data_IF_634588512015
#
_entry.id   IF_634588512015
#
_cell.length_a   1.000
_cell.length_b   1.000
_cell.length_c   1.000
_cell.angle_alpha   90.00
_cell.angle_beta   90.00
_cell.angle_gamma   90.00
#
_symmetry.space_group_name_H-M   'P 1'
#
loop_
_entity.id
_entity.type
_entity.pdbx_description
1 polymer ?
#
# COMPACT_ATOMS: atom_id res chain seq x y z
N UNK A 1 64.26 1.90 -4.31
CA UNK A 1 63.37 1.23 -5.28
C UNK A 1 62.20 0.79 -5.19
N UNK A 2 61.10 1.34 -4.35
CA UNK A 2 59.92 0.43 -4.18
C UNK A 2 58.50 1.65 -4.47
N UNK A 3 58.95 2.56 -4.94
CA UNK A 3 58.10 3.64 -5.70
C UNK A 3 57.56 3.56 -6.92
N UNK A 4 56.26 3.46 -6.95
CA UNK A 4 55.01 3.45 -8.21
C UNK A 4 54.47 2.37 -8.22
N UNK A 5 53.69 2.13 -7.04
CA UNK A 5 52.24 1.22 -7.31
C UNK A 5 51.52 1.70 -8.12
N UNK A 6 51.05 1.75 -9.14
CA UNK A 6 50.40 2.75 -10.33
C UNK A 6 48.90 2.50 -9.53
N UNK A 7 48.30 3.86 -10.04
CA UNK A 7 46.88 3.77 -9.72
C UNK A 7 45.88 3.05 -10.46
N UNK A 8 46.23 2.49 -10.88
CA UNK A 8 45.38 1.03 -12.10
C UNK A 8 45.61 -0.09 -11.62
N UNK A 9 46.87 -0.21 -10.63
CA UNK A 9 46.78 -1.89 -10.09
C UNK A 9 46.18 -2.13 -9.36
N UNK A 10 45.24 -1.50 -8.26
CA UNK A 10 44.23 -1.61 -7.50
C UNK A 10 42.58 -2.78 -8.15
N UNK A 11 42.46 -1.83 -9.08
CA UNK A 11 41.27 -2.18 -10.15
C UNK A 11 41.39 -3.86 -10.76
N UNK A 12 42.96 -3.82 -10.99
CA UNK A 12 43.48 -5.16 -11.84
C UNK A 12 42.66 -5.84 -11.38
N UNK A 13 42.10 -7.21 -12.44
CA UNK A 13 41.22 -8.40 -12.88
C UNK A 13 41.66 -9.28 -11.15
N UNK A 14 42.96 -9.13 -11.02
CA UNK A 14 43.48 -10.25 -9.42
C UNK A 14 42.76 -9.37 -8.37
N UNK A 15 42.09 -9.11 -8.18
CA UNK A 15 41.87 -8.28 -6.86
C UNK A 15 40.21 -8.54 -6.40
N UNK A 16 39.73 -8.36 -7.68
CA UNK A 16 38.02 -8.92 -7.53
C UNK A 16 37.57 -10.03 -7.31
N UNK A 17 37.15 -10.43 -6.22
CA UNK A 17 36.67 -11.72 -5.84
C UNK A 17 35.49 -12.33 -6.38
N UNK A 18 34.61 -11.25 -6.81
CA UNK A 18 33.12 -11.53 -7.70
C UNK A 18 32.61 -10.05 -8.25
N UNK A 19 31.99 -10.14 -8.48
CA UNK A 19 31.13 -9.24 -9.54
C UNK A 19 29.67 -10.11 -10.36
N UNK A 20 28.88 -9.10 -10.23
CA UNK A 20 27.27 -8.45 -10.42
C UNK A 20 27.29 -7.53 -11.41
N UNK A 21 26.31 -7.89 -12.31
CA UNK A 21 25.46 -6.36 -12.59
C UNK A 21 24.30 -6.16 -11.84
N UNK A 22 23.26 -5.57 -11.67
CA UNK A 22 22.02 -5.23 -10.96
C UNK A 22 20.94 -4.99 -12.49
N UNK A 23 19.52 -5.79 -12.38
CA UNK A 23 18.87 -4.82 -13.47
C UNK A 23 18.32 -3.70 -14.27
N UNK A 24 19.34 -3.39 -13.47
CA UNK A 24 19.25 -1.49 -13.64
C UNK A 24 20.57 -1.05 -14.35
N UNK A 25 21.41 -1.91 -14.45
CA UNK A 25 22.71 -2.13 -14.90
C UNK A 25 24.27 -1.73 -13.93
N UNK A 26 23.80 -1.44 -12.89
CA UNK A 26 24.65 -0.70 -11.89
C UNK A 26 25.50 -2.24 -11.65
N UNK A 27 26.69 -2.16 -11.62
CA UNK A 27 28.00 -3.16 -11.51
C UNK A 27 28.50 -3.02 -10.19
N UNK A 28 28.24 -3.90 -9.30
CA UNK A 28 28.62 -4.47 -7.96
C UNK A 28 30.33 -5.22 -8.55
N UNK A 29 31.47 -4.91 -7.30
CA UNK A 29 32.62 -5.64 -6.78
C UNK A 29 32.75 -5.70 -5.65
N UNK A 30 32.81 -7.30 -5.67
CA UNK A 30 33.47 -7.51 -4.39
C UNK A 30 35.25 -7.67 -4.71
N UNK A 31 36.28 -6.82 -3.54
CA UNK A 31 37.17 -6.36 -4.00
C UNK A 31 37.77 -6.24 -3.06
N UNK A 32 39.01 -7.57 -2.95
CA UNK A 32 40.06 -7.54 -1.65
C UNK A 32 41.27 -6.99 -1.62
N UNK A 33 41.33 -5.71 -1.09
CA UNK A 33 42.24 -5.30 -0.96
C UNK A 33 42.21 -4.16 0.58
N UNK A 34 42.90 -3.19 0.81
CA UNK A 34 42.98 -2.30 2.36
C UNK A 34 42.31 -0.72 1.65
N UNK A 35 41.03 -0.46 2.25
CA UNK A 35 40.57 0.81 1.60
C UNK A 35 41.35 1.76 1.57
N UNK A 36 42.17 2.15 2.82
CA UNK A 36 43.14 3.07 2.49
C UNK A 36 43.67 3.45 0.92
N UNK A 37 43.93 2.30 0.30
CA UNK A 37 44.20 2.45 -1.09
C UNK A 37 43.52 2.70 -2.06
N UNK A 38 42.03 2.54 -1.90
CA UNK A 38 41.26 2.75 -2.92
C UNK A 38 40.59 4.25 -3.22
N UNK A 39 40.51 4.40 -4.57
CA UNK A 39 40.39 5.47 -5.27
C UNK A 39 38.37 5.48 -5.38
N UNK A 40 37.60 6.41 -4.68
CA UNK A 40 36.37 6.00 -4.79
C UNK A 40 35.76 7.45 -4.94
N UNK A 41 34.84 7.89 -5.46
CA UNK A 41 33.91 9.17 -4.94
C UNK A 41 33.56 8.99 -3.58
N UNK A 42 33.11 8.05 -3.13
CA UNK A 42 32.71 8.37 -1.87
C UNK A 42 33.22 6.74 -0.95
N UNK A 43 33.38 7.11 0.30
CA UNK A 43 34.46 5.93 0.96
C UNK A 43 32.81 5.95 2.21
N UNK A 44 32.40 4.53 2.70
CA UNK A 44 31.95 4.09 3.66
C UNK A 44 32.53 4.00 4.72
N UNK A 45 32.25 4.72 6.05
CA UNK A 45 32.80 4.01 7.20
C UNK A 45 31.51 3.68 8.52
N UNK A 46 31.74 2.77 8.99
CA UNK A 46 31.06 2.29 9.67
C UNK A 46 31.56 3.13 11.71
N UNK A 47 30.58 3.94 12.40
CA UNK A 47 30.84 4.70 12.91
C UNK A 47 30.33 4.01 14.68
N UNK A 48 30.64 4.02 15.93
CA UNK A 48 30.02 3.89 16.55
C UNK A 48 28.72 5.26 16.82
N UNK A 49 27.94 5.15 17.82
CA UNK A 49 26.91 5.92 18.22
C UNK A 49 27.68 7.56 18.29
N UNK A 50 28.50 7.27 19.42
CA UNK A 50 28.97 9.10 19.74
C UNK A 50 29.82 9.24 18.59
N UNK A 51 30.34 9.14 17.50
CA UNK A 51 30.96 9.37 16.31
C UNK A 51 32.11 9.01 16.70
N UNK A 52 32.85 8.30 17.57
CA UNK A 52 34.60 8.75 17.95
C UNK A 52 35.00 7.58 16.96
N UNK A 53 36.07 8.29 15.99
CA UNK A 53 36.29 7.26 15.01
C UNK A 53 37.73 7.25 15.74
N UNK A 54 38.10 5.80 15.21
CA UNK A 54 39.85 4.92 15.38
C UNK A 54 38.77 4.09 16.23
N UNK A 55 38.22 3.87 17.39
CA UNK A 55 37.99 2.61 17.70
C UNK A 55 37.62 0.85 17.00
N UNK A 56 37.28 1.09 15.81
CA UNK A 56 37.39 0.24 14.93
C UNK A 56 38.42 -0.05 14.18
N UNK A 57 38.56 -1.01 13.43
CA UNK A 57 39.81 -1.29 12.60
C UNK A 57 39.59 0.11 11.15
N UNK A 58 38.59 -0.25 10.75
CA UNK A 58 38.27 0.52 9.56
C UNK A 58 38.28 1.64 10.12
N UNK A 59 37.38 2.47 10.90
CA UNK A 59 37.49 3.82 11.50
C UNK A 59 38.79 3.95 11.61
N UNK A 60 39.63 3.32 12.44
CA UNK A 60 40.84 3.89 12.40
C UNK A 60 41.96 3.94 11.17
N UNK A 61 41.72 3.14 10.22
CA UNK A 61 42.44 3.42 9.18
C UNK A 61 42.02 4.36 8.45
N UNK A 62 41.06 4.67 7.60
CA UNK A 62 40.39 5.99 7.48
C UNK A 62 41.17 7.01 8.35
N UNK A 63 41.05 7.21 9.34
CA UNK A 63 41.39 8.46 10.26
C UNK A 63 42.38 8.46 10.18
N UNK A 64 43.56 7.68 10.32
CA UNK A 64 44.85 7.46 10.67
C UNK A 64 45.45 8.20 8.83
N UNK A 65 44.58 7.80 7.83
CA UNK A 65 45.26 8.40 5.95
C UNK A 65 43.99 9.45 6.27
N UNK A 66 43.23 10.26 6.68
CA UNK A 66 42.78 10.98 6.35
C UNK A 66 43.11 12.44 7.32
N UNK A 67 43.61 11.84 8.39
CA UNK A 67 44.16 12.96 9.37
C UNK A 67 42.92 13.36 10.31
N UNK A 68 43.55 14.16 11.20
CA UNK A 68 42.69 14.84 11.98
C UNK A 68 41.75 15.71 11.72
N UNK A 69 41.49 16.24 10.92
CA UNK A 69 40.45 17.28 10.24
C UNK A 69 38.87 16.42 9.94
N UNK A 70 38.87 15.31 9.95
CA UNK A 70 38.04 14.06 9.29
C UNK A 70 37.30 14.09 10.54
N UNK A 71 37.36 14.07 12.12
CA UNK A 71 37.07 13.76 13.66
C UNK A 71 36.38 15.33 13.69
N UNK A 72 37.13 16.26 13.29
CA UNK A 72 36.53 18.05 13.50
C UNK A 72 35.06 18.20 12.68
N UNK A 73 35.07 17.35 11.08
CA UNK A 73 34.73 17.63 10.91
C UNK A 73 33.05 16.97 10.70
N UNK A 74 33.29 15.51 11.41
CA UNK A 74 32.25 14.83 11.98
C UNK A 74 31.84 15.21 13.33
N UNK A 75 32.49 16.13 14.45
CA UNK A 75 31.91 16.52 15.18
C UNK A 75 31.00 18.08 14.49
N UNK A 76 31.39 18.32 13.90
CA UNK A 76 30.55 19.50 13.68
C UNK A 76 29.39 19.40 12.96
N UNK A 77 29.19 17.83 12.76
CA UNK A 77 27.54 17.62 11.97
C UNK A 77 26.82 17.54 13.33
N UNK A 78 27.36 17.15 14.72
CA UNK A 78 27.05 16.41 15.33
C UNK A 78 25.56 17.90 16.41
N UNK A 79 25.72 18.92 15.85
CA UNK A 79 25.24 19.91 16.53
C UNK A 79 23.74 19.99 16.02
N UNK A 80 23.41 19.52 14.85
CA UNK A 80 22.33 19.95 13.79
C UNK A 80 21.12 18.65 13.35
N UNK A 81 21.58 16.75 14.22
CA UNK A 81 20.81 16.23 14.30
C UNK A 81 20.94 15.34 15.28
N UNK A 82 19.87 13.92 15.41
CA UNK A 82 19.53 13.67 16.70
C UNK A 82 20.47 12.19 16.60
N UNK A 83 21.28 11.26 17.43
CA UNK A 83 22.14 10.08 17.13
C UNK A 83 21.70 9.25 17.44
N UNK A 84 21.12 8.41 16.33
CA UNK A 84 20.65 7.01 16.07
C UNK A 84 20.99 6.22 15.57
N UNK A 85 20.56 5.05 15.83
CA UNK A 85 21.08 3.74 14.86
C UNK A 85 20.49 4.05 13.34
N UNK A 86 21.09 3.77 12.29
CA UNK A 86 20.89 3.49 10.95
C UNK A 86 21.09 5.41 10.55
N UNK A 87 21.89 6.37 11.80
CA UNK A 87 22.04 7.57 10.89
C UNK A 87 22.98 7.62 9.85
N UNK A 88 23.54 8.35 8.81
CA UNK A 88 24.31 9.09 8.57
C UNK A 88 24.77 9.81 8.13
N UNK A 89 25.92 10.46 8.45
CA UNK A 89 26.82 11.91 8.60
C UNK A 89 28.01 11.66 7.58
N UNK A 90 28.00 13.17 6.77
CA UNK A 90 28.75 13.43 5.90
C UNK A 90 29.96 13.98 5.62
N UNK A 91 30.83 13.96 5.90
CA UNK A 91 32.49 14.76 6.14
C UNK A 91 32.83 14.74 4.68
N UNK A 92 34.10 15.28 3.97
CA UNK A 92 34.90 15.84 3.09
C UNK A 92 36.12 14.25 3.30
N UNK A 93 36.79 14.20 2.25
CA UNK A 93 37.68 12.95 2.09
C UNK A 93 38.76 13.27 2.87
N UNK A 94 38.74 14.36 3.08
CA UNK A 94 40.48 14.82 4.08
C UNK A 94 41.67 14.81 2.75
N UNK A 95 42.81 13.95 3.57
CA UNK A 95 43.58 13.29 2.66
C UNK A 95 43.53 11.99 2.19
N UNK A 96 42.10 11.68 2.23
CA UNK A 96 41.93 10.16 1.51
C UNK A 96 41.90 10.92 -0.42
N UNK A 97 41.99 9.20 -0.99
CA UNK A 97 41.09 9.76 -2.36
C UNK A 97 39.87 9.42 -3.02
N UNK A 98 39.16 10.57 -1.86
CA UNK A 98 37.78 10.30 -2.51
C UNK A 98 36.66 11.88 -2.01
N UNK A 99 35.85 11.82 -2.22
CA UNK A 99 35.42 13.32 -2.26
C UNK A 99 34.71 13.71 -0.82
N UNK A 100 34.08 12.46 -0.88
CA UNK A 100 33.11 12.32 0.58
C UNK A 100 33.70 10.96 1.36
N UNK A 101 33.45 11.27 2.94
CA UNK A 101 33.16 10.09 3.57
C UNK A 101 31.55 9.92 4.19
N UNK A 102 31.47 9.23 4.03
CA UNK A 102 29.70 8.28 4.95
C UNK A 102 30.21 7.85 5.86
N UNK A 103 30.13 8.75 7.11
CA UNK A 103 29.79 8.14 8.22
C UNK A 103 28.14 7.05 8.94
N UNK A 104 28.54 5.91 8.48
CA UNK A 104 27.24 4.95 9.62
C UNK A 104 27.10 4.79 10.72
N UNK A 105 26.05 5.00 11.41
CA UNK A 105 25.85 4.46 12.43
C UNK A 105 25.65 2.66 12.52
N UNK A 106 26.31 1.84 12.63
CA UNK A 106 25.46 0.47 12.06
C UNK A 106 25.03 0.02 13.49
N UNK A 107 24.14 -0.70 13.43
CA UNK A 107 23.80 -1.71 14.39
C UNK A 107 25.20 -2.37 15.25
N UNK A 108 25.13 -3.02 16.44
CA UNK A 108 26.32 -3.78 16.99
C UNK A 108 25.75 -5.07 16.46
N UNK A 109 26.73 -5.89 15.97
CA UNK A 109 27.13 -6.77 15.48
C UNK A 109 26.25 -8.14 16.78
N UNK A 110 25.38 -8.54 16.47
CA UNK A 110 24.65 -9.70 17.74
C UNK A 110 25.03 -10.83 17.66
N UNK A 111 25.90 -11.74 16.52
CA UNK A 111 26.69 -12.83 16.45
C UNK A 111 25.75 -13.54 15.52
N UNK A 112 24.91 -12.60 14.90
CA UNK A 112 23.41 -13.47 14.28
C UNK A 112 22.66 -13.97 14.33
N UNK A 113 22.43 -13.47 16.07
CA UNK A 113 21.39 -13.61 16.66
C UNK A 113 20.09 -12.81 15.68
N UNK A 114 20.20 -11.82 15.39
CA UNK A 114 19.13 -11.20 14.43
C UNK A 114 17.81 -11.97 13.85
N UNK A 115 16.93 -11.35 14.02
CA UNK A 115 15.59 -12.49 13.27
C UNK A 115 16.16 -12.23 11.87
N UNK A 116 16.26 -13.42 10.98
CA UNK A 116 16.40 -13.50 9.49
C UNK A 116 14.96 -13.94 8.74
N UNK A 117 14.13 -12.83 8.07
CA UNK A 117 13.15 -12.79 7.13
C UNK A 117 13.47 -13.33 6.02
N UNK A 118 12.57 -14.31 5.68
CA UNK A 118 12.47 -14.67 4.31
C UNK A 118 11.20 -14.89 3.59
N UNK A 119 11.19 -13.95 2.54
CA UNK A 119 9.88 -13.85 1.98
C UNK A 119 9.36 -14.74 0.99
N UNK A 120 8.80 -15.92 1.27
CA UNK A 120 8.21 -16.97 0.33
C UNK A 120 7.05 -17.08 -0.17
N UNK A 121 7.27 -17.51 -1.33
CA UNK A 121 5.67 -17.64 -2.43
C UNK A 121 5.58 -19.24 -2.20
N UNK A 122 4.23 -18.96 -1.48
CA UNK A 122 3.81 -20.52 -1.49
C UNK A 122 2.25 -20.66 -0.67
N UNK A 123 1.76 -21.72 0.09
CA UNK A 123 0.53 -21.85 0.77
C UNK A 123 0.50 -22.15 2.03
N UNK A 124 0.27 -21.22 2.99
CA UNK A 124 0.66 -21.06 4.06
C UNK A 124 -0.15 -22.23 4.79
N UNK A 125 -1.02 -23.00 4.32
CA UNK A 125 -1.56 -24.63 4.78
C UNK A 125 -0.28 -25.16 4.96
N UNK A 126 0.80 -25.42 3.91
CA UNK A 126 1.69 -26.17 4.01
C UNK A 126 2.86 -25.93 4.73
N UNK A 127 3.18 -24.58 5.08
CA UNK A 127 4.40 -23.84 6.06
C UNK A 127 4.52 -25.10 6.76
N UNK A 128 6.31 -25.26 6.86
CA UNK A 128 6.60 -26.18 8.30
C UNK A 128 7.28 -24.99 9.26
N UNK A 129 6.45 -24.39 10.04
CA UNK A 129 6.99 -23.49 11.23
C UNK A 129 6.04 -24.04 12.11
N UNK A 130 6.43 -23.23 13.45
CA UNK A 130 6.16 -22.98 14.85
C UNK A 130 4.97 -22.87 15.53
N UNK A 131 4.78 -21.45 14.19
CA UNK A 131 3.56 -20.75 14.44
C UNK A 131 3.14 -20.15 13.14
N UNK A 132 1.50 -20.70 12.74
CA UNK A 132 0.99 -20.09 11.64
C UNK A 132 0.14 -18.49 12.01
N UNK A 133 -0.12 -17.77 11.53
CA UNK A 133 -0.85 -16.53 11.77
C UNK A 133 -2.06 -16.17 10.71
N UNK A 134 -2.95 -16.21 11.56
CA UNK A 134 -4.23 -16.07 10.90
C UNK A 134 -4.79 -14.80 10.70
N UNK A 135 -5.00 -14.21 9.65
CA UNK A 135 -5.48 -13.05 9.11
C UNK A 135 -7.06 -12.62 9.45
N UNK A 136 -7.95 -12.45 10.56
CA UNK A 136 -9.46 -12.68 10.86
C UNK A 136 -10.03 -11.53 11.20
N UNK A 137 -11.42 -11.68 11.24
CA UNK A 137 -12.21 -10.52 11.83
C UNK A 137 -12.42 -10.67 13.51
N UNK A 138 -13.03 -9.47 14.30
CA UNK A 138 -12.98 -8.93 14.85
C UNK A 138 -13.30 -10.48 15.98
N UNK A 139 -14.45 -11.23 14.98
CA UNK A 139 -15.31 -12.53 16.23
C UNK A 139 -14.66 -13.71 15.19
N UNK A 140 -13.38 -13.31 15.12
CA UNK A 140 -12.67 -14.93 15.26
C UNK A 140 -12.87 -15.83 13.95
N UNK A 141 -14.15 -15.56 13.16
CA UNK A 141 -14.74 -16.43 12.69
C UNK A 141 -15.01 -16.19 10.62
N UNK A 142 -13.48 -15.04 10.22
CA UNK A 142 -13.58 -15.01 9.43
C UNK A 142 -13.42 -16.68 7.92
N UNK A 143 -14.37 -16.29 7.28
CA UNK A 143 -14.41 -18.13 5.89
C UNK A 143 -13.73 -17.53 4.72
N UNK A 144 -13.01 -16.30 4.98
CA UNK A 144 -12.59 -15.89 3.52
C UNK A 144 -11.18 -15.90 2.93
N UNK A 145 -10.56 -15.96 1.71
CA UNK A 145 -9.29 -15.65 1.62
C UNK A 145 -8.41 -16.56 2.31
N UNK A 146 -7.06 -16.33 2.67
CA UNK A 146 -6.43 -16.95 3.39
C UNK A 146 -6.92 -17.36 5.25
N UNK A 147 -7.88 -16.71 5.53
CA UNK A 147 -8.41 -17.50 6.75
C UNK A 147 -9.80 -18.64 6.56
N UNK A 148 -9.66 -18.69 5.25
CA UNK A 148 -10.66 -19.85 4.75
C UNK A 148 -9.62 -21.25 5.09
N UNK A 149 -8.39 -20.87 4.03
CA UNK A 149 -7.82 -22.27 3.83
C UNK A 149 -7.03 -22.46 5.04
N UNK A 150 -6.83 -21.74 6.26
CA UNK A 150 -6.27 -21.68 6.73
C UNK A 150 -7.13 -22.84 8.23
N UNK A 151 -8.09 -22.44 8.31
CA UNK A 151 -9.41 -22.82 9.19
C UNK A 151 -9.77 -24.55 8.58
N UNK A 152 -10.23 -24.34 7.11
CA UNK A 152 -10.14 -25.50 6.27
C UNK A 152 -9.21 -26.83 7.07
N UNK A 153 -7.80 -26.28 6.62
CA UNK A 153 -6.53 -27.12 6.97
C UNK A 153 -6.35 -27.82 8.47
N UNK A 154 -6.63 -26.52 9.19
CA UNK A 154 -6.86 -26.68 10.83
C UNK A 154 -7.85 -27.68 11.33
N UNK A 155 -8.86 -27.54 10.42
CA UNK A 155 -10.27 -28.18 10.92
C UNK A 155 -11.20 -27.74 12.09
N UNK A 156 -12.14 -28.47 12.41
CA UNK A 156 -13.54 -27.90 12.65
C UNK A 156 -13.34 -27.58 14.81
N UNK A 157 -12.00 -28.27 14.96
CA UNK A 157 -11.58 -28.31 16.07
C UNK A 157 -11.03 -26.88 16.50
N UNK A 158 -10.27 -26.05 15.80
CA UNK A 158 -10.12 -24.87 15.63
C UNK A 158 -10.70 -23.80 15.59
N UNK A 159 -11.69 -24.00 14.68
CA UNK A 159 -12.90 -23.30 14.83
C UNK A 159 -14.21 -23.18 15.81
N UNK A 160 -13.95 -24.34 16.85
CA UNK A 160 -14.90 -24.64 17.69
C UNK A 160 -14.35 -23.27 18.90
N UNK A 161 -12.44 -23.65 19.08
CA UNK A 161 -12.10 -22.84 20.12
C UNK A 161 -11.77 -21.63 19.64
N UNK A 162 -11.97 -21.03 18.78
CA UNK A 162 -11.87 -19.70 17.88
C UNK A 162 -13.35 -18.90 18.82
N UNK A 163 -14.33 -19.88 18.08
CA UNK A 163 -15.50 -19.58 18.65
C UNK A 163 -16.10 -19.21 20.36
N UNK A 164 -15.34 -20.31 21.21
CA UNK A 164 -15.02 -20.17 22.62
C UNK A 164 -14.32 -19.00 23.27
N UNK A 165 -13.16 -18.40 22.50
CA UNK A 165 -12.18 -17.62 22.96
C UNK A 165 -12.91 -16.16 22.25
N UNK A 166 -13.28 -15.99 21.25
CA UNK A 166 -13.90 -15.15 20.97
C UNK A 166 -15.13 -14.91 21.53
N UNK A 167 -15.58 -15.55 22.35
CA UNK A 167 -16.78 -15.38 23.69
C UNK A 167 -16.29 -15.02 24.60
N UNK A 168 -14.91 -14.87 25.19
CA UNK A 168 -14.44 -14.42 25.81
C UNK A 168 -13.60 -12.64 26.06
N UNK A 169 -13.62 -12.72 27.29
CA UNK A 169 -12.19 -10.76 26.70
C UNK A 169 -11.16 -11.56 26.59
N UNK A 170 -10.63 -10.90 25.12
CA UNK A 170 -9.32 -11.26 24.93
C UNK A 170 -8.82 -10.18 24.26
N UNK A 171 -7.25 -9.82 24.06
CA UNK A 171 -6.72 -9.02 23.63
C UNK A 171 -6.97 -8.67 21.81
N UNK A 172 -5.96 -8.34 21.63
CA UNK A 172 -5.84 -7.72 19.83
C UNK A 172 -5.56 -9.02 19.09
N UNK A 173 -5.41 -10.23 19.71
CA UNK A 173 -4.98 -11.72 18.89
C UNK A 173 -5.66 -12.68 20.19
N UNK A 174 -6.29 -13.86 19.27
CA UNK A 174 -6.46 -14.95 20.27
C UNK A 174 -5.72 -16.22 19.43
N UNK A 175 -5.11 -17.28 20.50
CA UNK A 175 -4.25 -18.59 20.29
C UNK A 175 -4.87 -19.62 20.18
N UNK A 176 -4.69 -20.48 19.57
CA UNK A 176 -5.51 -22.08 19.21
C UNK A 176 -4.19 -22.96 18.64
N UNK A 177 -4.36 -24.24 19.02
CA UNK A 177 -4.19 -25.44 18.74
C UNK A 177 -4.07 -25.22 16.71
N UNK A 178 -3.20 -25.78 16.50
CA UNK A 178 -2.45 -25.82 15.30
C UNK A 178 -3.33 -26.81 14.27
N UNK A 179 -4.24 -27.93 15.21
CA UNK A 179 -5.32 -28.87 14.57
C UNK A 179 -4.70 -29.47 13.54
N UNK A 180 -5.05 -29.44 12.52
CA UNK A 180 -4.79 -30.44 11.08
C UNK A 180 -3.42 -29.81 10.14
N UNK A 181 -3.15 -28.65 10.67
CA UNK A 181 -1.77 -28.38 10.37
C UNK A 181 -0.55 -28.68 10.73
N UNK A 182 0.76 -28.16 9.91
CA UNK A 182 2.06 -28.84 10.75
C UNK A 182 2.36 -27.71 11.40
N UNK A 183 1.62 -26.60 12.34
CA UNK A 183 2.69 -26.06 13.17
C UNK A 183 1.82 -26.34 14.58
N UNK A 184 2.53 -25.80 15.23
CA UNK A 184 1.96 -26.13 16.93
C UNK A 184 1.10 -25.29 17.37
N UNK A 185 0.98 -24.22 17.12
CA UNK A 185 -0.19 -23.09 17.05
C UNK A 185 -0.56 -22.20 16.37
N UNK A 186 -2.01 -21.48 16.32
CA UNK A 186 -2.26 -20.71 15.32
C UNK A 186 -2.71 -19.43 15.92
N UNK A 187 -1.65 -18.40 15.62
CA UNK A 187 -2.25 -16.78 16.26
C UNK A 187 -3.77 -16.43 15.38
N UNK A 188 -4.18 -15.85 15.71
CA UNK A 188 -5.41 -15.23 15.31
C UNK A 188 -5.22 -13.63 15.47
N UNK A 189 -5.14 -13.30 14.14
CA UNK A 189 -4.71 -11.53 14.65
C UNK A 189 -5.86 -10.87 13.85
N UNK A 190 -6.29 -9.57 14.06
CA UNK A 190 -6.75 -8.82 13.47
C UNK A 190 -6.41 -8.07 12.40
N UNK A 191 -6.93 -8.53 10.65
CA UNK A 191 -6.39 -7.88 9.75
C UNK A 191 -6.85 -6.28 9.45
N UNK A 192 -7.14 -5.75 10.15
CA UNK A 192 -8.01 -4.47 9.70
C UNK A 192 -7.06 -3.00 10.97
N UNK A 193 -6.00 -3.21 11.57
CA UNK A 193 -5.21 -2.77 12.43
C UNK A 193 -3.85 -2.21 12.30
N UNK A 194 -3.11 -1.53 13.24
CA UNK A 194 -2.19 -1.26 12.68
C UNK A 194 -0.92 -2.38 12.56
N UNK A 195 -0.72 -2.75 11.06
CA UNK A 195 0.10 -3.74 11.06
C UNK A 195 1.62 -3.88 11.41
N UNK A 196 1.43 -3.10 11.45
CA UNK A 196 3.29 -2.74 12.51
C UNK A 196 3.17 -3.45 13.90
N UNK A 197 2.11 -2.70 14.34
CA UNK A 197 1.94 -3.09 16.27
C UNK A 197 1.61 -4.99 15.91
N UNK A 198 0.87 -5.04 15.15
CA UNK A 198 0.11 -6.49 14.86
C UNK A 198 1.24 -7.60 15.13
N UNK A 199 2.00 -7.04 13.91
CA UNK A 199 3.13 -8.22 13.42
C UNK A 199 4.22 -8.22 14.90
N UNK A 200 4.55 -6.73 15.53
CA UNK A 200 4.93 -6.38 16.34
C UNK A 200 5.16 -7.23 17.54
N UNK A 201 2.97 -7.56 18.22
CA UNK A 201 3.03 -8.13 19.32
C UNK A 201 2.97 -9.67 19.03
N UNK A 202 2.90 -10.05 17.59
CA UNK A 202 3.19 -11.68 17.33
C UNK A 202 4.32 -12.05 17.24
N UNK A 203 5.64 -11.38 16.76
CA UNK A 203 7.02 -11.71 17.39
C UNK A 203 7.01 -11.86 18.72
N UNK A 204 6.50 -10.78 19.56
CA UNK A 204 6.69 -10.51 20.71
C UNK A 204 5.66 -12.32 21.37
N UNK A 205 5.20 -12.61 21.28
CA UNK A 205 4.28 -13.58 21.58
C UNK A 205 5.20 -14.79 21.41
N UNK A 206 5.70 -14.69 20.38
CA UNK A 206 6.49 -15.62 19.89
C UNK A 206 8.07 -16.03 20.73
N UNK A 207 8.30 -15.41 20.71
CA UNK A 207 10.18 -14.87 21.34
C UNK A 207 9.35 -15.21 23.19
N UNK A 208 8.38 -14.61 23.50
CA UNK A 208 7.87 -15.14 25.07
C UNK A 208 7.41 -16.92 24.79
N UNK A 209 7.33 -17.22 24.13
CA UNK A 209 7.00 -18.90 24.25
C UNK A 209 8.01 -19.79 23.70
N UNK A 210 8.87 -19.26 22.78
CA UNK A 210 10.14 -19.72 22.87
C UNK A 210 10.19 -20.41 21.57
N UNK A 211 8.89 -19.78 20.39
CA UNK A 211 8.99 -20.34 19.12
C UNK A 211 10.08 -19.69 18.42
N UNK A 212 10.66 -20.69 17.28
CA UNK A 212 11.96 -20.66 16.39
C UNK A 212 11.11 -20.15 15.50
N UNK A 213 10.27 -20.17 14.51
CA UNK A 213 9.67 -20.25 13.54
C UNK A 213 8.51 -19.84 13.58
N UNK A 214 8.03 -18.81 12.72
CA UNK A 214 6.59 -18.15 12.30
C UNK A 214 6.21 -17.63 11.04
N UNK A 215 5.13 -17.98 10.09
CA UNK A 215 4.62 -18.29 9.14
C UNK A 215 3.50 -16.54 9.02
N UNK A 216 4.00 -15.77 8.23
CA UNK A 216 2.76 -14.48 8.41
C UNK A 216 2.09 -14.19 6.80
N UNK A 217 0.92 -14.15 6.73
CA UNK A 217 0.08 -14.25 5.58
C UNK A 217 0.48 -12.69 5.33
N UNK A 218 -0.08 -11.98 3.94
CA UNK A 218 0.22 -10.71 4.00
C UNK A 218 -1.40 -10.17 4.59
N UNK A 219 -0.93 -9.91 6.26
CA UNK A 219 -2.17 -9.33 6.82
C UNK A 219 -2.79 -8.31 6.47
N UNK A 220 -3.68 -8.04 6.44
CA UNK A 220 -4.97 -7.22 5.67
C UNK A 220 -5.11 -6.65 4.19
N UNK A 221 -4.72 -8.18 3.62
CA UNK A 221 -5.23 -7.81 2.24
C UNK A 221 -6.51 -8.52 1.78
N UNK A 222 -6.76 -9.21 2.82
CA UNK A 222 -8.02 -10.13 2.32
C UNK A 222 -9.89 -9.28 2.80
N UNK A 223 -9.60 -7.65 3.07
CA UNK A 223 -11.11 -7.43 3.37
C UNK A 223 -11.66 -7.04 1.76
N UNK A 224 -11.66 -8.07 1.19
CA UNK A 224 -13.05 -8.15 0.62
C UNK A 224 -14.45 -8.40 0.82
N UNK A 225 -15.87 -7.62 0.31
CA UNK A 225 -16.90 -7.46 0.47
C UNK A 225 -17.39 -9.30 1.18
N UNK A 226 -18.15 -9.17 2.44
CA UNK A 226 -18.60 -10.58 2.28
C UNK A 226 -19.81 -10.94 0.97
N UNK A 227 -20.49 -10.28 0.43
CA UNK A 227 -21.86 -9.73 -0.72
C UNK A 227 -21.09 -10.05 -1.70
N UNK A 228 -19.84 -10.51 -2.15
CA UNK A 228 -18.90 -10.65 -3.57
C UNK A 228 -19.04 -12.52 -3.56
N UNK A 229 -19.38 -12.50 -4.75
CA UNK A 229 -19.24 -13.49 -5.33
C UNK A 229 -17.97 -14.54 -5.19
N UNK A 230 -17.39 -15.71 -4.97
CA UNK A 230 -16.15 -16.09 -5.46
C UNK A 230 -15.39 -15.83 -6.48
N UNK A 231 -14.74 -15.57 -6.78
CA UNK A 231 -14.06 -15.06 -7.81
C UNK A 231 -12.77 -16.27 -8.41
N UNK A 232 -12.46 -17.50 -7.33
CA UNK A 232 -12.12 -18.65 -7.90
C UNK A 232 -10.27 -18.21 -8.38
N UNK A 233 -10.06 -17.36 -7.39
CA UNK A 233 -8.57 -16.91 -7.46
C UNK A 233 -8.69 -15.62 -8.49
N UNK A 234 -9.12 -15.22 -9.03
CA UNK A 234 -9.24 -14.00 -10.16
C UNK A 234 -9.47 -13.00 -9.10
N UNK A 235 -8.62 -12.24 -9.81
CA UNK A 235 -8.69 -10.60 -8.55
C UNK A 235 -9.48 -9.22 -9.37
N UNK A 236 -10.38 -9.91 -10.61
CA UNK A 236 -11.13 -9.00 -11.14
C UNK A 236 -12.25 -10.01 -11.70
N UNK A 237 -13.71 -9.82 -11.47
CA UNK A 237 -14.62 -10.05 -12.38
C UNK A 237 -15.75 -9.11 -11.91
N UNK A 238 -16.64 -9.64 -13.78
CA UNK A 238 -17.96 -8.92 -13.53
C UNK A 238 -19.35 -9.61 -13.46
N UNK A 239 -19.84 -9.56 -12.52
CA UNK A 239 -20.78 -10.20 -11.64
C UNK A 239 -22.37 -10.13 -12.44
N UNK A 240 -22.96 -10.55 -13.33
CA UNK A 240 -24.23 -10.03 -13.51
C UNK A 240 -25.25 -10.41 -12.84
N UNK A 241 -25.87 -9.47 -12.07
CA UNK A 241 -27.34 -9.32 -11.10
C UNK A 241 -28.36 -10.24 -11.56
N UNK A 242 -29.06 -10.68 -10.98
CA UNK A 242 -30.37 -11.87 -11.15
C UNK A 242 -31.77 -10.52 -11.25
N UNK A 243 -32.43 -10.57 -11.74
CA UNK A 243 -33.44 -9.74 -11.51
C UNK A 243 -34.31 -10.20 -10.61
N UNK A 244 -35.27 -9.44 -9.52
CA UNK A 244 -35.68 -9.77 -8.38
C UNK A 244 -35.02 -9.88 -7.14
N UNK A 245 -33.48 -10.17 -7.20
CA UNK A 245 -32.89 -10.12 -5.78
C UNK A 245 -32.69 -8.36 -5.39
N UNK A 246 -32.84 -8.41 -3.96
CA UNK A 246 -32.68 -7.14 -3.68
C UNK A 246 -31.72 -6.48 -4.02
N UNK A 247 -30.31 -7.03 -4.18
CA UNK A 247 -29.13 -6.03 -4.99
C UNK A 247 -30.01 -5.11 -6.00
N UNK A 248 -30.44 -6.49 -7.12
CA UNK A 248 -30.74 -6.12 -8.67
C UNK A 248 -31.51 -4.62 -8.70
N UNK A 249 -32.33 -5.05 -7.23
CA UNK A 249 -33.64 -4.09 -7.02
C UNK A 249 -33.10 -2.67 -6.30
N UNK A 250 -32.54 -2.57 -5.83
CA UNK A 250 -32.26 -1.63 -4.84
C UNK A 250 -31.03 -0.76 -5.97
N UNK A 251 -30.53 -1.32 -7.26
CA UNK A 251 -29.92 0.08 -8.25
C UNK A 251 -30.78 0.07 -9.05
N UNK A 252 -31.76 -0.87 -9.56
CA UNK A 252 -32.79 -0.32 -10.38
C UNK A 252 -33.69 1.03 -10.02
N UNK A 253 -33.95 0.64 -8.50
CA UNK A 253 -34.80 2.13 -7.96
C UNK A 253 -34.01 3.26 -8.06
N UNK A 254 -33.14 2.89 -7.75
CA UNK A 254 -31.75 4.24 -7.98
C UNK A 254 -31.73 4.57 -8.80
N UNK A 255 -31.59 4.22 -10.25
CA UNK A 255 -31.53 4.84 -11.83
C UNK A 255 -33.49 5.29 -12.29
N UNK A 256 -33.84 4.44 -11.66
CA UNK A 256 -35.64 4.26 -12.57
C UNK A 256 -36.08 6.28 -11.75
N UNK A 257 -35.40 6.13 -10.25
CA UNK A 257 -35.61 7.46 -9.83
C UNK A 257 -36.15 8.63 -10.67
N UNK A 258 -34.94 8.89 -11.48
CA UNK A 258 -34.59 10.04 -12.53
C UNK A 258 -35.02 9.33 -14.14
N UNK A 259 -34.25 7.84 -14.50
CA UNK A 259 -34.34 7.49 -15.73
C UNK A 259 -35.49 6.15 -16.10
N UNK A 260 -36.70 6.75 -15.60
CA UNK A 260 -37.84 5.59 -15.27
C UNK A 260 -38.74 5.41 -17.35
N UNK A 261 -38.20 6.53 -17.86
CA UNK A 261 -38.37 6.30 -19.12
C UNK A 261 -37.42 5.27 -20.14
N UNK A 262 -36.26 4.76 -19.07
CA UNK A 262 -35.11 3.99 -19.84
C UNK A 262 -35.59 2.18 -19.71
N UNK A 263 -35.04 1.63 -20.32
CA UNK A 263 -34.79 0.18 -20.14
C UNK A 263 -33.14 -0.36 -19.89
N UNK A 264 -33.75 -1.16 -18.73
CA UNK A 264 -32.05 -1.74 -18.34
C UNK A 264 -32.30 -3.28 -18.88
N UNK A 265 -31.11 -3.33 -19.47
CA UNK A 265 -30.78 -4.44 -20.25
C UNK A 265 -30.58 -5.31 -19.13
N UNK A 266 -29.13 -4.69 -18.83
CA UNK A 266 -28.66 -5.49 -17.29
C UNK A 266 -27.92 -4.60 -16.20
N UNK A 267 -27.76 -5.11 -14.86
CA UNK A 267 -26.69 -4.99 -14.09
C UNK A 267 -25.62 -5.68 -13.18
N UNK A 268 -24.15 -5.39 -13.83
CA UNK A 268 -23.37 -6.13 -13.56
C UNK A 268 -22.66 -5.60 -11.85
N UNK A 269 -22.39 -5.65 -11.22
CA UNK A 269 -21.46 -6.14 -10.24
C UNK A 269 -19.79 -5.90 -10.69
N UNK A 270 -18.98 -4.83 -10.43
CA UNK A 270 -17.69 -4.70 -10.56
C UNK A 270 -17.28 -5.64 -8.99
N UNK A 271 -16.18 -6.34 -9.17
CA UNK A 271 -15.46 -7.29 -8.40
C UNK A 271 -13.91 -6.82 -8.71
N UNK A 272 -13.56 -6.13 -8.03
CA UNK A 272 -11.92 -5.70 -8.52
C UNK A 272 -11.31 -5.19 -7.34
N UNK A 273 -10.15 -6.54 -6.94
CA UNK A 273 -10.16 -6.27 -5.34
C UNK A 273 -8.88 -5.48 -5.21
N UNK A 274 -8.11 -4.87 -6.03
CA UNK A 274 -6.92 -3.94 -6.28
C UNK A 274 -7.94 -2.58 -6.07
N UNK A 275 -8.44 -2.11 -6.95
CA UNK A 275 -9.50 -0.80 -7.00
C UNK A 275 -10.24 -0.91 -5.15
N UNK A 276 -10.95 -1.78 -5.06
CA UNK A 276 -11.42 -2.01 -3.57
C UNK A 276 -10.46 -1.55 -2.17
N UNK A 277 -9.47 -2.43 -2.61
CA UNK A 277 -8.46 -1.96 -1.25
C UNK A 277 -7.98 -0.92 -1.27
N UNK A 278 -7.58 -0.10 -2.43
CA UNK A 278 -6.83 0.95 -2.50
C UNK A 278 -8.21 2.00 -2.38
N UNK A 279 -9.13 1.56 -2.92
CA UNK A 279 -10.53 2.90 -2.23
C UNK A 279 -11.20 2.81 -0.51
N UNK A 280 -10.92 1.65 -0.03
CA UNK A 280 -10.94 1.18 1.21
C UNK A 280 -9.78 1.53 1.98
N UNK A 281 -8.80 1.85 1.72
CA UNK A 281 -7.34 1.97 2.31
C UNK A 281 -7.84 3.99 2.33
N UNK A 282 -7.96 4.77 0.80
CA UNK A 282 -8.48 6.10 1.39
C UNK A 282 -9.61 6.65 1.77
N UNK A 283 -10.63 5.77 2.15
CA UNK A 283 -11.83 6.03 2.63
C UNK A 283 -11.33 6.00 4.31
N UNK A 284 -10.60 4.67 4.70
CA UNK A 284 -10.31 4.95 6.37
C UNK A 284 -9.07 6.37 6.15
N UNK A 285 -8.56 6.51 5.85
CA UNK A 285 -7.96 7.87 5.80
C UNK A 285 -8.63 9.00 5.83
N UNK A 286 -9.73 9.45 5.12
CA UNK A 286 -10.49 10.13 5.08
C UNK A 286 -11.34 10.23 6.46
N UNK A 287 -11.79 9.32 6.75
CA UNK A 287 -12.63 9.40 8.08
C UNK A 287 -11.82 9.40 9.43
N UNK A 288 -10.55 9.39 9.41
CA UNK A 288 -9.57 9.77 10.66
C UNK A 288 -9.59 10.95 10.13
N UNK A 289 -9.55 11.40 8.95
CA UNK A 289 -9.34 12.79 8.61
C UNK A 289 -10.64 14.20 9.09
N UNK A 290 -11.34 13.48 8.59
CA UNK A 290 -12.61 14.36 8.84
C UNK A 290 -13.11 13.96 10.16
N UNK A 291 -12.99 12.90 10.93
CA UNK A 291 -13.23 12.49 12.50
C UNK A 291 -14.55 12.32 12.26
N UNK A 292 -15.14 11.46 11.08
CA UNK A 292 -16.43 11.08 10.72
C UNK A 292 -16.56 10.29 9.70
N UNK A 293 -17.30 8.91 9.50
CA UNK A 293 -17.76 8.14 8.81
C UNK A 293 -18.79 8.40 7.39
N UNK A 294 -19.05 9.89 7.75
CA UNK A 294 -19.54 9.75 6.62
C UNK A 294 -19.25 10.81 5.02
N UNK A 295 -18.50 9.64 4.79
CA UNK A 295 -17.64 10.79 4.08
C UNK A 295 -17.78 9.90 2.18
N UNK A 296 -18.69 9.31 1.70
CA UNK A 296 -18.95 8.36 1.16
C UNK A 296 -20.42 8.53 0.42
N UNK A 297 -20.35 8.95 -0.77
CA UNK A 297 -21.71 9.22 -1.69
C UNK A 297 -22.03 8.02 -2.59
N UNK A 298 -23.06 7.37 -2.83
CA UNK A 298 -23.26 6.62 -4.38
C UNK A 298 -23.88 7.25 -5.08
N UNK A 299 -22.71 7.79 -6.53
CA UNK A 299 -23.21 8.38 -7.55
C UNK A 299 -23.20 7.84 -8.57
N UNK A 300 -23.77 8.64 -9.88
CA UNK A 300 -23.88 7.80 -11.51
C UNK A 300 -22.50 8.59 -12.32
N UNK A 301 -21.95 7.92 -13.20
CA UNK A 301 -20.89 8.12 -14.09
C UNK A 301 -21.40 7.38 -15.70
N UNK A 302 -21.71 8.57 -16.29
CA UNK A 302 -21.66 7.99 -17.60
C UNK A 302 -20.81 7.76 -18.76
N UNK A 303 -20.50 7.01 -19.16
CA UNK A 303 -18.96 6.67 -20.24
C UNK A 303 -19.84 5.83 -21.69
N UNK A 304 -18.87 6.20 -23.03
CA UNK A 304 -18.97 5.33 -23.65
C UNK A 304 -18.48 3.73 -23.90
N UNK A 305 -19.10 3.40 -24.60
CA UNK A 305 -18.66 1.99 -24.60
C UNK A 305 -17.30 1.40 -24.60
N UNK A 306 -15.94 2.15 -25.55
CA UNK A 306 -15.35 2.01 -25.40
C UNK A 306 -14.07 1.76 -24.29
N UNK A 307 -14.46 2.91 -23.60
CA UNK A 307 -14.33 3.21 -22.12
C UNK A 307 -14.42 2.01 -21.02
N UNK A 308 -15.47 1.69 -20.97
CA UNK A 308 -15.99 0.57 -19.73
C UNK A 308 -15.03 -0.75 -19.49
N UNK A 309 -13.98 -1.01 -20.63
CA UNK A 309 -13.04 -2.40 -20.01
C UNK A 309 -12.12 -1.47 -19.45
N UNK A 310 -11.27 0.15 -19.51
CA UNK A 310 -10.66 0.19 -19.00
C UNK A 310 -10.84 0.76 -17.66
N UNK A 311 -12.38 1.52 -17.32
CA UNK A 311 -12.64 2.08 -16.40
C UNK A 311 -12.67 0.55 -15.18
N UNK A 312 -13.10 -0.75 -15.63
CA UNK A 312 -13.33 -2.28 -14.83
C UNK A 312 -11.70 -2.18 -14.63
N UNK A 313 -10.98 -2.37 -15.09
CA UNK A 313 -9.59 -2.64 -14.83
C UNK A 313 -8.79 -1.45 -14.11
N UNK A 314 -8.69 -0.38 -14.39
CA UNK A 314 -8.37 0.83 -13.80
C UNK A 314 -8.73 1.65 -13.13
N UNK A 315 -9.85 2.04 -12.91
CA UNK A 315 -10.83 2.65 -12.20
C UNK A 315 -11.00 3.96 -13.38
N UNK A 316 -11.66 5.20 -12.51
CA UNK A 316 -10.98 6.34 -13.05
C UNK A 316 -10.28 7.21 -13.01
N UNK A 317 -9.48 7.40 -14.22
CA UNK A 317 -8.12 8.35 -14.27
C UNK A 317 -8.55 10.01 -15.01
N UNK A 318 -8.05 10.65 -14.05
CA UNK A 318 -8.16 12.36 -14.60
C UNK A 318 -8.10 13.01 -15.32
N UNK A 319 -6.68 11.79 -16.56
CA UNK A 319 -5.85 12.18 -17.00
C UNK A 319 -6.95 11.96 -18.36
N UNK A 320 -8.37 11.61 -18.34
CA UNK A 320 -9.28 11.42 -19.28
C UNK A 320 -10.04 12.10 -19.03
N UNK A 321 -10.27 13.37 -18.48
CA UNK A 321 -11.36 13.93 -17.79
C UNK A 321 -10.88 15.49 -18.58
N UNK A 322 -12.25 15.88 -19.19
CA UNK A 322 -12.33 17.05 -19.69
C UNK A 322 -12.96 17.02 -21.38
N UNK A 323 -13.26 15.11 -21.90
CA UNK A 323 -13.86 15.23 -22.96
C UNK A 323 -15.23 15.78 -22.66
N UNK A 324 -15.89 16.14 -22.03
CA UNK A 324 -17.16 16.62 -21.93
C UNK A 324 -17.63 17.31 -20.86
N UNK A 325 -16.75 17.78 -19.70
CA UNK A 325 -17.08 18.82 -19.15
C UNK A 325 -16.11 19.45 -18.18
N UNK A 326 -15.53 20.63 -18.18
CA UNK A 326 -14.47 20.66 -16.76
C UNK A 326 -14.99 22.25 -15.99
N UNK A 327 -16.40 22.28 -15.79
CA UNK A 327 -16.56 23.97 -15.19
C UNK A 327 -16.49 24.09 -14.09
N UNK A 328 -16.38 22.94 -12.94
CA UNK A 328 -15.68 22.92 -11.46
C UNK A 328 -14.77 22.38 -11.48
N UNK A 329 -13.64 21.88 -12.50
CA UNK A 329 -12.37 21.82 -12.06
C UNK A 329 -12.05 19.96 -13.24
N UNK A 330 -10.61 20.14 -13.10
CA UNK A 330 -10.33 18.91 -14.08
C UNK A 330 -9.83 17.80 -13.32
N UNK A 331 -11.16 17.27 -13.51
CA UNK A 331 -11.12 16.08 -12.27
C UNK A 331 -12.27 15.03 -13.29
N UNK A 332 -12.55 13.96 -11.87
CA UNK A 332 -13.56 13.29 -12.72
C UNK A 332 -15.01 13.30 -12.07
N UNK A 333 -15.55 13.58 -12.71
CA UNK A 333 -17.28 13.96 -12.41
C UNK A 333 -18.14 13.01 -12.51
N UNK A 334 -18.81 13.49 -11.27
CA UNK A 334 -20.12 12.59 -10.50
C UNK A 334 -21.45 13.22 -10.65
N UNK A 335 -22.37 12.75 -11.06
CA UNK A 335 -23.83 13.35 -10.70
C UNK A 335 -24.86 12.47 -9.63
N UNK A 336 -25.35 13.37 -9.12
CA UNK A 336 -26.34 12.83 -7.83
C UNK A 336 -27.54 12.01 -8.61
N UNK A 337 -28.32 12.71 -9.91
CA UNK A 337 -29.29 11.91 -10.41
C UNK A 337 -28.54 11.21 -11.77
N UNK A 338 -28.96 10.11 -11.63
CA UNK A 338 -28.88 9.25 -12.88
C UNK A 338 -29.35 10.00 -14.80
N UNK A 339 -30.01 10.76 -14.52
CA UNK A 339 -30.91 11.12 -15.91
C UNK A 339 -29.60 12.24 -16.46
N UNK A 340 -29.22 12.78 -15.81
CA UNK A 340 -27.48 13.89 -15.89
C UNK A 340 -26.67 12.82 -16.77
N UNK A 341 -26.54 11.40 -15.80
CA UNK A 341 -25.25 10.27 -16.62
C UNK A 341 -25.95 9.72 -17.96
N UNK A 342 -27.47 9.79 -17.86
CA UNK A 342 -28.19 9.46 -19.10
C UNK A 342 -28.06 10.29 -20.42
N UNK A 343 -27.86 11.04 -20.40
CA UNK A 343 -27.44 12.69 -21.84
C UNK A 343 -26.24 11.17 -22.48
N UNK A 344 -26.65 11.37 -23.81
CA UNK A 344 -26.00 10.84 -25.13
C UNK A 344 -24.49 11.31 -24.88
N UNK A 345 -24.32 12.61 -24.44
CA UNK A 345 -23.20 13.25 -24.40
C UNK A 345 -21.93 11.93 -23.51
N UNK A 346 -22.85 12.03 -22.04
CA UNK A 346 -21.80 11.15 -21.63
C UNK A 346 -21.82 10.01 -21.63
N UNK A 347 -22.92 9.38 -21.84
CA UNK A 347 -23.45 7.61 -21.98
C UNK A 347 -23.66 7.67 -23.27
N UNK A 348 -22.77 7.70 -24.28
CA UNK A 348 -22.82 7.44 -25.36
C UNK A 348 -23.70 6.37 -25.96
N UNK A 349 -24.59 6.15 -26.70
CA UNK A 349 -25.38 4.97 -27.06
C UNK A 349 -24.11 4.08 -28.34
N UNK A 350 -24.20 2.74 -28.29
CA UNK A 350 -23.38 2.35 -29.09
C UNK A 350 -24.28 1.95 -30.07
N UNK A 351 -23.39 1.01 -31.31
CA UNK A 351 -24.01 0.82 -32.57
C UNK A 351 -24.96 -0.38 -32.32
N UNK A 352 -25.64 -0.73 -31.09
CA UNK A 352 -26.91 -0.98 -31.12
C UNK A 352 -27.93 -0.67 -30.15
N UNK A 353 -27.37 0.93 -30.25
CA UNK A 353 -28.26 1.80 -29.08
C UNK A 353 -27.75 1.74 -27.86
N UNK A 354 -27.12 0.62 -26.97
CA UNK A 354 -26.63 0.69 -25.90
C UNK A 354 -26.19 1.82 -25.08
N UNK A 355 -26.37 2.19 -23.84
CA UNK A 355 -25.80 3.17 -23.10
C UNK A 355 -25.29 2.91 -22.06
N UNK A 356 -24.30 3.23 -21.44
CA UNK A 356 -23.38 2.55 -20.52
C UNK A 356 -23.60 2.98 -19.03
N UNK A 357 -23.58 3.19 -17.67
CA UNK A 357 -23.50 3.90 -16.78
C UNK A 357 -22.76 3.12 -15.42
N UNK A 358 -22.34 3.88 -14.88
CA UNK A 358 -21.75 3.30 -13.13
C UNK A 358 -22.76 3.82 -12.55
N UNK A 359 -22.40 3.07 -11.45
CA UNK A 359 -23.19 3.24 -9.96
C UNK A 359 -21.91 3.40 -9.39
N UNK A 360 -21.30 4.50 -8.40
CA UNK A 360 -19.94 4.74 -8.07
C UNK A 360 -19.75 4.91 -6.58
N UNK A 361 -19.11 4.38 -5.93
CA UNK A 361 -18.91 4.72 -4.45
C UNK A 361 -17.75 5.59 -4.42
N UNK A 362 -17.86 7.11 -4.31
CA UNK A 362 -17.17 8.20 -4.52
C UNK A 362 -16.67 8.93 -2.70
N UNK A 363 -15.96 8.64 -2.12
CA UNK A 363 -15.19 9.65 -1.34
C UNK A 363 -15.37 10.98 -1.79
N UNK A 364 -17.00 11.87 -1.11
CA UNK A 364 -17.15 13.40 -1.55
C UNK A 364 -16.31 13.69 -0.23
N UNK A 365 -16.45 13.33 0.82
CA UNK A 365 -15.63 14.00 2.12
C UNK A 365 -16.84 14.92 2.43
N UNK A 366 -15.34 16.56 2.56
CA UNK A 366 -15.63 17.57 3.10
C UNK A 366 -15.79 18.58 1.94
N UNK A 367 -16.74 18.82 1.25
CA UNK A 367 -16.42 19.43 -0.22
C UNK A 367 -16.93 21.22 -0.10
N UNK A 368 -16.36 21.79 -1.45
CA UNK A 368 -16.90 23.18 -1.79
C UNK A 368 -17.08 23.09 -3.25
N UNK A 369 -17.25 24.39 -3.20
CA UNK A 369 -17.57 25.16 -4.55
C UNK A 369 -16.45 24.72 -5.69
N UNK A 370 -16.73 24.81 -7.05
CA UNK A 370 -15.62 23.96 -7.72
C UNK A 370 -15.31 25.22 -8.29
N UNK A 371 -14.22 25.26 -9.13
CA UNK A 371 -14.35 26.07 -10.75
C UNK A 371 -12.77 25.36 -11.97
N UNK A 372 -13.12 26.31 -13.10
CA UNK A 372 -13.02 25.33 -14.23
C UNK A 372 -11.12 25.30 -14.17
N UNK A 373 -10.61 26.50 -13.19
CA UNK A 373 -9.07 26.14 -12.81
C UNK A 373 -8.55 25.23 -12.04
N UNK A 374 -9.29 24.68 -11.27
CA UNK A 374 -8.99 23.93 -10.40
C UNK A 374 -8.09 22.41 -10.65
N UNK A 375 -7.14 22.08 -10.45
CA UNK A 375 -6.15 20.67 -10.43
C UNK A 375 -6.41 19.61 -9.33
N UNK A 376 -6.67 20.00 -7.93
CA UNK A 376 -7.00 19.92 -6.99
C UNK A 376 -7.67 20.42 -6.39
N UNK A 377 -8.53 19.68 -5.04
CA UNK A 377 -9.33 20.65 -4.38
C UNK A 377 -9.07 22.22 -3.47
N UNK A 378 -9.27 22.83 -3.17
CA UNK A 378 -8.92 24.29 -2.94
C UNK A 378 -8.54 23.55 -1.41
N UNK A 379 -7.86 24.40 -0.53
CA UNK A 379 -7.15 24.57 0.67
C UNK A 379 -8.51 24.90 1.04
N UNK A 380 -8.67 24.61 2.36
CA UNK A 380 -9.88 24.58 3.97
C UNK A 380 -9.93 26.33 4.80
N UNK A 381 -8.27 26.48 4.64
CA UNK A 381 -7.85 27.79 5.17
C UNK A 381 -6.85 28.47 4.38
N UNK A 382 -6.94 29.37 3.48
CA UNK A 382 -6.23 30.08 2.92
C UNK A 382 -4.55 30.24 3.39
N UNK A 383 -4.39 30.05 4.74
CA UNK A 383 -3.44 30.42 5.42
C UNK A 383 -2.35 28.68 5.99
N UNK A 384 -3.39 27.90 5.06
CA UNK A 384 -2.60 26.27 4.98
C UNK A 384 -3.08 25.57 3.72
N UNK A 385 -2.13 26.18 2.72
CA UNK A 385 -2.15 25.29 1.71
C UNK A 385 -1.97 23.81 1.48
N UNK A 386 -2.17 22.94 2.91
CA UNK A 386 -1.92 21.62 2.79
C UNK A 386 -3.21 21.17 3.15
N UNK A 387 -4.23 21.75 4.21
CA UNK A 387 -5.41 21.10 4.22
C UNK A 387 -6.34 21.12 3.50
N UNK A 388 -6.72 20.43 2.75
CA UNK A 388 -7.11 20.70 1.23
C UNK A 388 -8.90 20.07 1.75
N UNK A 389 -9.80 20.60 0.98
CA UNK A 389 -10.95 20.01 0.68
C UNK A 389 -11.06 18.67 -0.06
N UNK A 390 -12.11 17.65 0.02
CA UNK A 390 -11.98 16.61 0.03
C UNK A 390 -12.40 16.52 -1.90
N UNK A 391 -13.42 16.81 -1.87
CA UNK A 391 -14.37 17.25 -3.36
C UNK A 391 -14.40 18.71 -3.79
N UNK A 392 -14.97 18.70 -4.74
CA UNK A 392 -16.02 20.10 -5.39
C UNK A 392 -17.33 19.63 -5.67
N UNK A 393 -17.95 20.25 -5.54
CA UNK A 393 -19.43 20.13 -6.49
C UNK A 393 -19.79 21.71 -7.07
N UNK A 394 -20.89 21.51 -7.81
CA UNK A 394 -21.22 22.68 -8.57
C UNK A 394 -22.73 23.44 -7.51
N UNK A 395 -23.09 23.13 -6.55
CA UNK A 395 -23.50 23.90 -4.92
C UNK A 395 -23.67 23.14 -4.40
N UNK A 396 -22.90 23.95 -2.97
CA UNK A 396 -23.09 23.19 -1.82
C UNK A 396 -24.10 22.93 -1.19
N UNK A 397 -25.39 24.16 -1.45
CA UNK A 397 -26.68 23.65 -0.96
C UNK A 397 -27.50 22.25 -1.39
N UNK A 398 -27.43 22.44 -2.63
CA UNK A 398 -28.03 21.64 -3.24
C UNK A 398 -26.71 21.01 -4.28
N UNK A 399 -25.92 20.02 -4.16
CA UNK A 399 -25.16 19.26 -4.59
C UNK A 399 -25.92 18.41 -5.88
N UNK A 400 -25.75 18.67 -7.02
CA UNK A 400 -26.15 18.06 -8.43
C UNK A 400 -25.06 16.87 -9.22
N UNK A 401 -23.41 17.55 -8.43
CA UNK A 401 -22.58 17.11 -8.86
C UNK A 401 -21.35 17.19 -8.41
N UNK A 402 -20.28 16.30 -8.12
CA UNK A 402 -19.32 16.13 -7.43
C UNK A 402 -18.57 15.87 -8.64
N UNK A 403 -16.86 15.99 -7.88
CA UNK A 403 -15.41 16.26 -8.73
C UNK A 403 -14.22 15.48 -8.25
N UNK A 404 -13.77 14.59 -8.39
CA UNK A 404 -12.82 14.10 -7.66
C UNK A 404 -11.32 14.33 -8.15
N UNK A 405 -10.18 14.68 -7.53
CA UNK A 405 -9.10 15.01 -8.12
C UNK A 405 -8.20 14.15 -8.07
N UNK A 406 -8.30 12.99 -7.47
CA UNK A 406 -7.39 11.85 -7.01
C UNK A 406 -7.63 10.50 -7.41
N UNK A 407 -6.31 9.70 -8.05
CA UNK A 407 -7.12 8.19 -8.21
C UNK A 407 -7.14 7.45 -6.89
N UNK A 408 -7.92 6.46 -7.41
CA UNK A 408 -8.60 5.61 -6.03
C UNK A 408 -9.96 5.97 -5.19
N UNK A 409 -10.18 7.39 -5.30
CA UNK A 409 -11.17 8.47 -4.49
C UNK A 409 -12.54 7.81 -5.06
N UNK A 410 -12.76 7.63 -5.99
CA UNK A 410 -13.89 6.90 -6.50
C UNK A 410 -13.98 4.74 -7.11
N UNK A 411 -14.93 4.11 -6.49
CA UNK A 411 -15.09 2.52 -6.82
C UNK A 411 -16.16 2.30 -7.58
N UNK A 412 -15.90 2.01 -8.60
CA UNK A 412 -17.23 1.49 -9.77
C UNK A 412 -17.56 -0.24 -9.21
N UNK A 413 -18.91 0.23 -8.48
CA UNK A 413 -19.37 -0.46 -7.77
C UNK A 413 -20.24 -1.79 -9.07
N UNK A 414 -21.51 -1.30 -9.30
CA UNK A 414 -21.81 -1.36 -10.74
C UNK A 414 -22.02 -0.78 -11.85
N UNK A 415 -22.48 -1.97 -12.95
CA UNK A 415 -22.19 -0.81 -14.56
C UNK A 415 -23.51 -1.23 -14.89
N UNK A 416 -24.28 -0.46 -15.33
CA UNK A 416 -25.66 -1.04 -16.12
C UNK A 416 -25.41 -0.65 -17.69
N UNK A 417 -25.73 -1.96 -18.33
CA UNK A 417 -26.64 -1.40 -19.35
C UNK A 417 -28.04 -1.11 -19.67
N UNK A 418 -27.87 -0.30 -20.31
CA UNK A 418 -29.66 0.18 -20.60
C UNK A 418 -29.55 0.65 -22.08
N UNK A 419 -31.23 1.01 -22.03
CA UNK A 419 -31.28 1.99 -23.99
C UNK A 419 -33.01 2.73 -23.65
N UNK A 420 -32.79 3.65 -24.49
CA UNK A 420 -34.07 4.81 -24.59
C UNK A 420 -35.05 3.75 -25.41
#
# INVERSE_FOLDING_TARGET
>A
SRDEFSKKDYFSVRNVLASIQTKEDLNLKLISGDVLYIWADVIVNTVPMNLQLGGGTLSWAILHKAGPMLQKELDATRQEAEEKVGSIFMTSGCNLDCKAVLHVVAPGWDNGAGTSWQVATGDITEEKVDVIVNSTTRIFSLKSGVSKAILEGAGPAVENECAILAAQPHGDFIITQGGGLTCEIIIHVLGKNDVRRTVTSVLEECEQRKYTSVSLPAIGTDNLPEYWTDMNHQLSCMVQLHPGQSEYNTIKDKFTQTCSSYTIEKIERIQNAFLWQSYQVKKKHMDIKNGHVNNERLLFHGTDADSVPHVNQHGFNRSYAGKNAVAYGKGTYFAVDASYSAKDTYSRPDSRGRKHMYVVRVLTGVYTQGHAELITPPPKNPHSATDLFDSVTDNTLYPRLFVVFFDNQAYPEYLITFRC
#
